data_IF_709965615263
#
_entry.id   IF_709965615263
#
_cell.length_a   1.000
_cell.length_b   1.000
_cell.length_c   1.000
_cell.angle_alpha   90.00
_cell.angle_beta   90.00
_cell.angle_gamma   90.00
#
_symmetry.space_group_name_H-M   'P 1'
#
loop_
_entity.id
_entity.type
_entity.pdbx_description
1 polymer ?
#
# COMPACT_ATOMS: atom_id res chain seq x y z
N UNK A 1 39.02 -42.74 -44.13
CA UNK A 1 37.25 -42.79 -42.77
C UNK A 1 37.77 -42.38 -41.37
N UNK A 2 38.17 -41.07 -41.57
CA UNK A 2 38.75 -40.54 -40.43
C UNK A 2 37.79 -39.32 -39.99
N UNK A 3 38.08 -38.32 -40.93
CA UNK A 3 37.60 -37.02 -41.07
C UNK A 3 35.72 -36.78 -41.12
N UNK A 4 35.32 -37.84 -41.68
CA UNK A 4 33.56 -37.94 -41.84
C UNK A 4 33.05 -38.20 -40.45
N UNK A 5 33.44 -38.71 -39.39
CA UNK A 5 33.22 -39.21 -38.29
C UNK A 5 32.65 -37.66 -36.95
N UNK A 6 34.08 -37.06 -37.23
CA UNK A 6 34.32 -35.67 -36.83
C UNK A 6 33.49 -34.79 -36.52
N UNK A 7 32.95 -34.61 -37.90
CA UNK A 7 32.19 -33.65 -38.40
C UNK A 7 30.53 -34.28 -37.59
N UNK A 8 30.29 -35.39 -38.19
CA UNK A 8 28.90 -35.56 -37.46
C UNK A 8 28.57 -35.57 -35.90
N UNK A 9 30.02 -36.06 -35.12
CA UNK A 9 30.33 -35.88 -33.47
C UNK A 9 29.78 -34.59 -33.12
N UNK A 10 30.61 -33.34 -33.90
CA UNK A 10 30.32 -32.05 -33.45
C UNK A 10 28.99 -31.34 -33.69
N UNK A 11 28.37 -31.77 -34.79
CA UNK A 11 27.06 -31.51 -35.33
C UNK A 11 26.23 -31.91 -34.32
N UNK A 12 26.26 -32.69 -33.94
CA UNK A 12 25.45 -33.47 -32.48
C UNK A 12 25.37 -32.69 -31.46
N UNK A 13 26.90 -32.42 -30.91
CA UNK A 13 27.14 -31.72 -29.67
C UNK A 13 26.42 -30.16 -29.99
N UNK A 14 26.47 -29.64 -31.17
CA UNK A 14 26.13 -28.72 -31.09
C UNK A 14 24.50 -28.61 -31.19
N UNK A 15 23.87 -29.47 -31.72
CA UNK A 15 22.43 -29.64 -31.40
C UNK A 15 22.10 -29.54 -30.64
N UNK A 16 22.45 -30.59 -29.54
CA UNK A 16 22.22 -31.50 -27.93
C UNK A 16 22.67 -29.59 -26.80
N UNK A 17 23.81 -29.05 -27.47
CA UNK A 17 23.64 -27.72 -26.98
C UNK A 17 22.56 -26.25 -27.28
N UNK A 18 21.65 -26.50 -28.47
CA UNK A 18 20.92 -25.96 -29.00
C UNK A 18 19.76 -26.73 -28.80
N UNK A 19 19.42 -27.96 -28.03
CA UNK A 19 18.18 -28.31 -27.20
C UNK A 19 18.31 -28.45 -25.37
N UNK A 20 19.27 -28.00 -25.08
CA UNK A 20 18.85 -27.82 -23.27
C UNK A 20 19.06 -26.58 -23.22
N UNK A 21 17.82 -26.02 -22.58
CA UNK A 21 17.19 -24.84 -22.00
C UNK A 21 18.32 -23.91 -21.46
N UNK A 22 18.81 -23.00 -22.20
CA UNK A 22 19.44 -22.39 -21.60
C UNK A 22 19.43 -21.32 -20.18
N UNK A 23 19.42 -21.86 -19.13
CA UNK A 23 19.44 -21.37 -17.29
C UNK A 23 19.99 -20.59 -17.15
N UNK A 24 19.02 -19.66 -16.87
CA UNK A 24 19.81 -18.36 -15.76
C UNK A 24 19.82 -18.63 -14.48
N UNK A 25 21.20 -18.71 -14.59
CA UNK A 25 21.70 -19.18 -13.09
C UNK A 25 22.47 -17.68 -12.37
N UNK A 26 21.64 -17.37 -11.35
CA UNK A 26 21.78 -16.13 -10.36
C UNK A 26 23.73 -16.80 -9.68
N UNK A 27 24.36 -15.69 -9.93
CA UNK A 27 26.00 -16.36 -9.26
C UNK A 27 25.66 -16.62 -7.96
N UNK A 28 25.14 -16.32 -6.90
CA UNK A 28 25.26 -16.59 -5.64
C UNK A 28 24.02 -17.49 -5.24
N UNK A 29 23.83 -18.85 -4.96
CA UNK A 29 23.32 -19.63 -4.56
C UNK A 29 21.94 -19.97 -4.08
N UNK A 30 20.81 -19.15 -5.03
CA UNK A 30 19.72 -19.16 -5.07
C UNK A 30 19.30 -19.45 -6.53
N UNK A 31 18.30 -20.96 -6.03
CA UNK A 31 18.46 -21.98 -6.89
C UNK A 31 16.98 -22.08 -7.57
N UNK A 32 16.14 -20.96 -8.10
CA UNK A 32 14.35 -20.54 -8.55
C UNK A 32 14.92 -20.72 -10.36
N UNK A 33 14.62 -21.90 -10.51
CA UNK A 33 14.49 -22.22 -12.08
C UNK A 33 13.12 -21.92 -12.58
N UNK A 34 12.92 -21.13 -13.63
CA UNK A 34 12.14 -20.71 -14.27
C UNK A 34 12.45 -20.71 -15.41
N UNK A 35 11.64 -21.68 -16.50
CA UNK A 35 11.76 -21.78 -18.28
C UNK A 35 11.73 -20.69 -18.68
N UNK A 36 12.52 -20.17 -19.82
CA UNK A 36 12.78 -19.52 -21.03
C UNK A 36 10.75 -19.07 -21.10
N UNK A 37 10.45 -20.72 -21.85
CA UNK A 37 9.29 -20.56 -22.40
C UNK A 37 8.29 -19.88 -21.83
N UNK A 38 8.23 -19.81 -20.11
CA UNK A 38 7.40 -19.05 -19.69
C UNK A 38 7.04 -17.74 -20.13
N UNK A 39 8.62 -17.40 -20.73
CA UNK A 39 8.09 -15.89 -21.28
C UNK A 39 8.01 -14.28 -20.41
N UNK A 40 8.86 -14.59 -19.29
CA UNK A 40 8.03 -13.63 -17.95
C UNK A 40 9.70 -12.73 -18.18
N UNK A 41 9.35 -11.52 -17.64
CA UNK A 41 10.46 -10.79 -17.35
C UNK A 41 11.18 -10.63 -16.07
N UNK A 42 12.19 -11.33 -16.01
CA UNK A 42 12.74 -11.77 -14.60
C UNK A 42 13.89 -11.08 -14.62
N UNK A 43 14.12 -10.28 -13.48
CA UNK A 43 15.16 -9.70 -13.19
C UNK A 43 16.04 -10.77 -11.78
N UNK A 44 17.65 -10.52 -11.92
CA UNK A 44 18.41 -11.44 -11.30
C UNK A 44 19.66 -10.34 -10.79
N UNK A 45 19.39 -9.20 -11.22
CA UNK A 45 21.12 -8.40 -11.16
C UNK A 45 21.33 -8.26 -9.68
N UNK A 46 22.30 -7.94 -9.00
CA UNK A 46 21.96 -7.82 -7.61
C UNK A 46 21.54 -6.86 -6.89
N UNK A 47 21.29 -5.67 -7.94
CA UNK A 47 20.77 -4.53 -7.24
C UNK A 47 19.30 -5.03 -7.34
N UNK A 48 18.46 -5.51 -7.74
CA UNK A 48 17.05 -6.07 -8.02
C UNK A 48 16.81 -6.82 -6.98
N UNK A 49 17.64 -7.99 -6.63
CA UNK A 49 17.64 -8.62 -5.76
C UNK A 49 17.62 -8.40 -4.19
N UNK A 50 18.84 -7.12 -3.79
CA UNK A 50 18.79 -6.48 -3.10
C UNK A 50 17.72 -5.79 -2.48
N UNK A 51 16.84 -4.88 -3.45
CA UNK A 51 16.36 -4.36 -3.35
C UNK A 51 14.83 -4.58 -2.93
N UNK A 52 14.48 -6.09 -2.99
CA UNK A 52 13.60 -7.09 -2.62
C UNK A 52 13.78 -7.55 -1.47
N UNK A 53 15.10 -7.67 -0.84
CA UNK A 53 15.32 -8.53 0.29
C UNK A 53 15.15 -7.96 1.62
N UNK A 54 15.19 -6.18 1.59
CA UNK A 54 14.66 -5.24 2.48
C UNK A 54 13.34 -5.30 2.61
N UNK A 55 12.92 -4.62 4.01
CA UNK A 55 11.71 -3.86 3.89
C UNK A 55 11.72 -2.57 5.06
N UNK A 56 10.91 -1.85 5.32
CA UNK A 56 10.75 -0.46 5.78
C UNK A 56 11.25 -0.86 7.52
N UNK A 57 10.82 -2.36 7.80
CA UNK A 57 11.26 -2.98 10.01
C UNK A 57 12.84 -2.43 9.86
N UNK A 58 13.65 -2.95 8.39
CA UNK A 58 14.99 -3.22 8.39
C UNK A 58 15.34 -4.31 9.76
N UNK A 59 14.84 -5.31 9.85
CA UNK A 59 14.82 -6.12 11.15
C UNK A 59 15.24 -7.41 10.24
N UNK A 60 14.96 -8.09 9.23
CA UNK A 60 14.66 -9.38 8.39
C UNK A 60 15.53 -8.61 7.15
N UNK A 61 16.33 -9.55 7.04
CA UNK A 61 17.20 -9.53 5.33
C UNK A 61 16.85 -11.20 4.66
N UNK A 62 15.85 -10.92 3.48
CA UNK A 62 15.89 -12.09 3.17
C UNK A 62 15.92 -12.16 1.80
N UNK A 63 16.44 -13.00 0.68
CA UNK A 63 16.61 -12.78 -0.51
C UNK A 63 16.00 -13.50 -1.02
N UNK A 64 15.46 -13.08 -2.17
CA UNK A 64 14.52 -13.79 -3.19
C UNK A 64 15.64 -14.50 -4.39
N UNK A 65 15.13 -15.37 -5.09
CA UNK A 65 16.04 -15.72 -5.89
C UNK A 65 15.76 -15.31 -7.10
N UNK A 66 14.82 -14.37 -7.79
CA UNK A 66 14.50 -14.00 -8.88
C UNK A 66 13.58 -12.40 -8.36
N UNK A 67 13.49 -11.46 -8.68
CA UNK A 67 12.50 -10.25 -8.99
C UNK A 67 11.68 -10.38 -10.13
N UNK A 68 10.13 -10.83 -10.33
CA UNK A 68 9.64 -11.02 -11.77
C UNK A 68 9.23 -8.82 -11.76
N UNK A 69 9.71 -8.67 -12.59
CA UNK A 69 9.00 -7.47 -12.97
C UNK A 69 8.03 -6.84 -14.30
N UNK A 70 6.62 -7.30 -13.93
CA UNK A 70 5.59 -8.03 -15.15
C UNK A 70 5.21 -6.99 -15.63
N UNK A 71 5.14 -7.08 -16.95
CA UNK A 71 4.20 -5.85 -18.08
C UNK A 71 2.77 -6.33 -18.17
N UNK A 72 2.39 -7.36 -17.47
CA UNK A 72 1.03 -8.08 -17.78
C UNK A 72 0.93 -8.61 -16.69
N UNK A 73 -0.67 -8.71 -15.83
CA UNK A 73 -1.65 -9.58 -15.12
C UNK A 73 -1.24 -11.27 -15.85
N UNK A 74 -0.94 -11.05 -17.08
CA UNK A 74 -0.54 -12.71 -17.42
C UNK A 74 0.60 -13.25 -17.20
N UNK A 75 1.69 -12.72 -17.11
CA UNK A 75 2.93 -12.77 -16.62
C UNK A 75 3.15 -13.15 -15.20
N UNK A 76 2.04 -12.55 -14.71
CA UNK A 76 1.68 -13.37 -12.91
C UNK A 76 1.00 -14.24 -13.04
N UNK A 77 0.19 -14.36 -13.64
CA UNK A 77 -0.82 -15.63 -13.85
C UNK A 77 0.34 -17.07 -14.26
N UNK A 78 1.05 -16.65 -15.51
CA UNK A 78 1.90 -17.79 -15.70
C UNK A 78 2.92 -17.94 -14.55
N UNK A 79 3.37 -17.38 -14.12
CA UNK A 79 4.67 -17.70 -12.78
C UNK A 79 3.75 -18.88 -11.17
N UNK A 80 2.48 -17.93 -11.46
CA UNK A 80 1.74 -18.78 -10.15
C UNK A 80 0.79 -20.07 -10.27
N UNK A 81 0.67 -20.17 -12.01
CA UNK A 81 0.68 -21.80 -12.52
C UNK A 81 1.82 -22.30 -12.47
N UNK A 82 3.00 -21.88 -12.71
CA UNK A 82 4.19 -22.62 -12.59
C UNK A 82 4.81 -23.41 -11.28
N UNK A 83 4.70 -22.18 -10.21
CA UNK A 83 5.18 -22.47 -8.36
C UNK A 83 4.01 -22.60 -8.61
N UNK A 84 2.72 -23.37 -8.96
CA UNK A 84 1.69 -24.51 -8.24
C UNK A 84 1.65 -25.67 -9.22
N UNK A 85 2.33 -25.80 -9.87
CA UNK A 85 2.85 -27.43 -10.47
C UNK A 85 1.79 -27.46 -11.93
N UNK A 86 1.09 -26.49 -12.24
CA UNK A 86 0.07 -26.58 -12.93
C UNK A 86 0.61 -26.45 -14.70
N UNK A 87 2.12 -26.25 -14.57
CA UNK A 87 2.30 -26.09 -15.79
C UNK A 87 3.74 -27.29 -16.06
N UNK A 88 3.27 -28.31 -16.70
CA UNK A 88 3.85 -29.52 -17.04
C UNK A 88 4.75 -29.44 -18.61
N UNK A 89 5.80 -29.10 -18.21
CA UNK A 89 6.40 -28.87 -19.96
C UNK A 89 7.29 -30.60 -19.83
N UNK A 90 6.68 -30.92 -21.04
CA UNK A 90 7.03 -32.54 -21.82
C UNK A 90 6.40 -33.23 -20.85
N UNK A 91 5.79 -34.10 -21.24
CA UNK A 91 4.93 -35.25 -20.98
C UNK A 91 6.19 -36.73 -20.05
N UNK A 92 7.47 -36.14 -20.14
CA UNK A 92 8.72 -37.56 -20.07
C UNK A 92 9.47 -36.94 -19.30
N UNK A 93 9.50 -35.56 -19.19
CA UNK A 93 10.35 -35.08 -17.70
C UNK A 93 10.62 -35.21 -16.47
N UNK A 94 11.11 -35.97 -16.04
CA UNK A 94 11.05 -36.07 -14.15
C UNK A 94 11.93 -35.03 -13.48
N UNK A 95 11.61 -33.65 -14.04
CA UNK A 95 12.27 -32.51 -12.73
C UNK A 95 10.80 -32.83 -11.44
N UNK A 96 11.71 -32.65 -10.59
CA UNK A 96 10.34 -32.36 -9.42
C UNK A 96 9.87 -31.06 -9.67
N UNK A 97 8.88 -31.43 -9.22
CA UNK A 97 7.89 -29.75 -9.68
C UNK A 97 8.50 -29.25 -7.99
N UNK A 98 9.16 -27.82 -8.53
CA UNK A 98 9.52 -27.30 -7.67
C UNK A 98 8.96 -26.02 -7.07
N UNK A 99 8.30 -26.34 -5.91
CA UNK A 99 7.45 -25.30 -5.05
C UNK A 99 8.42 -24.56 -4.33
N UNK A 100 8.22 -23.12 -4.92
CA UNK A 100 8.56 -22.36 -4.71
C UNK A 100 7.79 -20.94 -3.70
N UNK A 101 8.29 -20.09 -2.97
CA UNK A 101 7.15 -18.80 -2.21
C UNK A 101 7.08 -18.15 -3.73
N UNK A 102 6.01 -17.55 -4.02
CA UNK A 102 5.76 -16.10 -4.59
C UNK A 102 5.36 -14.98 -3.83
N UNK A 103 5.80 -14.15 -3.39
CA UNK A 103 5.76 -12.51 -2.46
C UNK A 103 5.10 -11.63 -3.49
N UNK A 104 3.77 -11.23 -3.74
CA UNK A 104 4.15 -9.40 -4.38
C UNK A 104 4.34 -8.44 -3.33
N UNK A 105 5.12 -7.14 -4.04
CA UNK A 105 5.65 -6.60 -3.62
C UNK A 105 5.45 -5.73 -3.80
N UNK A 106 4.56 -4.63 -2.99
CA UNK A 106 4.34 -3.20 -3.34
C UNK A 106 5.94 -2.26 -3.04
N UNK A 107 5.40 -1.07 -2.18
CA UNK A 107 6.13 -0.22 -1.85
C UNK A 107 7.39 -0.53 -0.86
N UNK A 108 7.36 -2.24 -0.33
CA UNK A 108 8.21 -2.67 0.74
C UNK A 108 8.17 -2.18 2.40
N UNK A 109 6.59 -1.78 2.82
CA UNK A 109 6.70 -0.96 3.97
C UNK A 109 5.89 -1.86 4.44
N UNK A 110 6.75 -3.07 4.71
CA UNK A 110 6.67 -4.41 5.55
C UNK A 110 7.46 -4.04 6.52
N UNK A 111 7.23 -4.63 7.58
CA UNK A 111 8.39 -4.51 9.57
C UNK A 111 8.91 -5.73 9.24
N UNK A 112 8.29 -6.88 8.76
CA UNK A 112 9.09 -8.58 9.32
C UNK A 112 9.25 -9.26 8.41
N UNK A 113 9.49 -8.99 6.92
CA UNK A 113 9.35 -9.82 5.84
C UNK A 113 7.98 -10.19 5.19
N UNK A 114 7.33 -9.54 5.51
CA UNK A 114 5.77 -10.25 4.93
C UNK A 114 5.73 -10.09 3.79
N UNK A 115 6.36 -9.56 2.75
CA UNK A 115 6.44 -9.00 1.56
C UNK A 115 7.72 -9.37 1.05
N UNK A 116 8.46 -10.73 1.73
CA UNK A 116 9.35 -11.43 1.21
C UNK A 116 8.95 -12.83 0.59
N UNK A 117 9.66 -13.56 -0.40
CA UNK A 117 10.34 -14.83 -0.54
C UNK A 117 11.15 -15.43 -0.37
N UNK A 118 12.07 -16.09 0.84
CA UNK A 118 13.19 -16.22 0.79
C UNK A 118 13.50 -17.62 0.17
N UNK A 119 14.52 -17.39 -1.34
CA UNK A 119 14.79 -18.62 -2.19
C UNK A 119 13.17 -18.61 -3.09
N UNK A 120 12.56 -18.06 -3.37
CA UNK A 120 11.69 -17.79 -4.26
C UNK A 120 11.36 -16.45 -5.41
N UNK A 121 10.53 -15.98 -6.03
CA UNK A 121 10.24 -15.01 -6.81
C UNK A 121 9.26 -13.97 -6.09
N UNK A 122 9.92 -12.82 -5.65
CA UNK A 122 9.38 -11.41 -5.52
C UNK A 122 8.86 -11.03 -6.80
N UNK A 123 7.18 -10.75 -6.47
CA UNK A 123 6.39 -9.90 -7.72
C UNK A 123 7.16 -8.41 -7.28
N UNK A 124 7.33 -7.49 -8.10
CA UNK A 124 7.34 -6.00 -7.97
C UNK A 124 6.35 -5.79 -8.76
N UNK A 125 4.60 -5.35 -7.69
CA UNK A 125 3.89 -4.75 -7.93
C UNK A 125 3.90 -3.47 -9.32
N UNK A 126 5.03 -2.67 -8.73
CA UNK A 126 5.40 -0.99 -9.19
C UNK A 126 5.60 -1.81 -10.81
N UNK A 127 6.42 -2.10 -11.13
CA UNK A 127 6.06 -2.81 -12.89
C UNK A 127 5.02 -3.01 -13.20
N UNK A 128 4.06 -4.11 -12.56
CA UNK A 128 2.64 -3.89 -12.66
C UNK A 128 1.49 -2.71 -12.90
N UNK A 129 1.98 -2.08 -12.56
CA UNK A 129 1.26 -0.66 -12.65
C UNK A 129 1.44 0.38 -13.79
N UNK A 130 2.85 0.09 -14.22
CA UNK A 130 3.08 1.13 -14.91
C UNK A 130 2.98 0.58 -16.43
N UNK A 131 2.85 -0.58 -15.94
CA UNK A 131 2.24 -1.11 -17.43
C UNK A 131 1.19 -1.31 -17.38
N UNK A 132 -0.05 -0.80 -16.88
CA UNK A 132 -1.14 -0.82 -16.59
C UNK A 132 -2.09 -0.11 -17.99
N UNK A 133 -2.96 -0.72 -18.50
CA UNK A 133 -3.47 -0.44 -19.74
C UNK A 133 -5.32 0.25 -19.20
N UNK A 134 -5.93 1.19 -19.74
CA UNK A 134 -5.23 2.45 -20.37
C UNK A 134 -4.09 3.08 -19.38
N UNK A 135 -4.39 2.84 -18.22
CA UNK A 135 -3.03 3.91 -17.44
C UNK A 135 -3.54 2.90 -15.75
N UNK A 136 -2.31 3.53 -15.05
CA UNK A 136 -2.41 3.13 -13.56
C UNK A 136 -3.87 3.28 -12.58
N UNK A 137 -4.68 4.16 -12.87
CA UNK A 137 -5.59 4.47 -12.53
C UNK A 137 -6.54 5.82 -13.65
N UNK A 138 -7.77 4.99 -13.49
CA UNK A 138 -8.82 5.17 -14.17
C UNK A 138 -9.90 5.69 -13.05
N UNK A 139 -10.23 7.00 -13.85
CA UNK A 139 -11.80 7.67 -12.80
C UNK A 139 -12.73 7.69 -13.59
N UNK A 140 -14.04 6.71 -12.50
CA UNK A 140 -15.21 6.82 -14.10
C UNK A 140 -15.75 8.11 -14.20
N UNK A 141 -16.06 8.31 -15.56
CA UNK A 141 -17.08 9.11 -15.89
C UNK A 141 -17.84 10.05 -14.79
N UNK A 142 -18.59 9.23 -14.22
CA UNK A 142 -19.59 10.10 -12.86
C UNK A 142 -18.49 10.58 -11.80
N UNK A 143 -17.46 10.21 -11.64
CA UNK A 143 -16.63 10.31 -10.14
C UNK A 143 -17.15 9.30 -8.79
N UNK A 144 -17.76 8.36 -8.97
CA UNK A 144 -18.11 7.85 -7.74
C UNK A 144 -17.04 6.70 -7.64
N UNK A 145 -16.47 6.57 -8.37
CA UNK A 145 -14.90 5.16 -8.36
C UNK A 145 -13.84 5.38 -9.48
N UNK A 146 -12.41 4.37 -8.80
CA UNK A 146 -11.46 4.74 -9.24
C UNK A 146 -11.01 3.48 -9.31
N UNK A 147 -11.17 2.75 -11.07
CA UNK A 147 -10.40 1.44 -11.18
C UNK A 147 -8.93 1.76 -11.04
N UNK A 148 -7.99 1.28 -10.15
CA UNK A 148 -6.77 1.49 -10.04
C UNK A 148 -5.78 -0.06 -9.92
N UNK A 149 -4.72 0.04 -10.41
CA UNK A 149 -3.67 -1.06 -10.20
C UNK A 149 -3.45 -1.08 -9.07
N UNK A 150 -2.85 -2.26 -8.80
CA UNK A 150 -2.85 -2.65 -7.35
C UNK A 150 -1.44 -1.79 -6.68
N UNK A 151 -0.56 -2.32 -7.49
CA UNK A 151 0.83 -1.53 -7.36
C UNK A 151 1.10 -0.08 -7.44
N UNK A 152 -0.13 0.76 -7.84
CA UNK A 152 0.13 2.44 -7.67
C UNK A 152 0.09 2.71 -6.15
N UNK A 153 1.01 3.53 -6.09
CA UNK A 153 0.65 4.58 -4.75
C UNK A 153 -0.25 5.18 -4.88
N UNK A 154 -1.06 5.53 -3.33
CA UNK A 154 -2.20 6.08 -2.55
C UNK A 154 -2.17 7.66 -3.14
N UNK A 155 -0.61 8.39 -3.14
CA UNK A 155 -0.67 9.42 -3.48
C UNK A 155 -0.78 9.81 -4.81
N UNK A 156 -0.67 8.59 -6.16
CA UNK A 156 -0.71 8.54 -7.29
C UNK A 156 -2.38 8.45 -7.69
N UNK A 157 -2.98 7.67 -7.12
CA UNK A 157 -4.60 7.72 -6.81
C UNK A 157 -4.99 9.27 -6.62
N UNK A 158 -4.64 9.53 -5.67
CA UNK A 158 -4.43 11.32 -5.24
C UNK A 158 -5.14 12.03 -6.24
N UNK A 159 -3.37 12.18 -6.55
CA UNK A 159 -3.49 13.31 -7.91
C UNK A 159 -4.37 12.93 -8.88
N UNK A 160 -4.54 11.75 -9.31
CA UNK A 160 -5.28 11.86 -10.12
C UNK A 160 -7.05 11.76 -10.30
N UNK A 161 -7.37 11.37 -8.62
CA UNK A 161 -8.54 11.82 -8.26
C UNK A 161 -9.09 13.68 -7.99
N UNK A 162 -8.13 14.06 -7.82
CA UNK A 162 -8.26 15.52 -7.76
C UNK A 162 -8.49 16.69 -8.56
N UNK A 163 -7.84 16.31 -9.79
CA UNK A 163 -8.02 16.55 -11.11
C UNK A 163 -9.49 16.60 -11.82
N UNK A 164 -9.75 15.69 -11.06
CA UNK A 164 -11.41 15.42 -11.44
C UNK A 164 -12.34 16.02 -10.09
N UNK A 165 -12.01 16.85 -9.09
CA UNK A 165 -12.98 17.22 -8.23
C UNK A 165 -12.88 15.90 -7.36
N UNK A 166 -12.35 14.94 -7.11
CA UNK A 166 -13.30 13.70 -6.25
C UNK A 166 -11.58 13.21 -5.70
N UNK A 167 -11.66 12.10 -4.61
CA UNK A 167 -11.13 11.60 -3.44
C UNK A 167 -11.43 10.37 -2.85
N UNK A 168 -10.84 9.23 -2.95
CA UNK A 168 -10.71 8.12 -2.09
C UNK A 168 -10.83 8.84 -0.66
N UNK A 169 -12.09 8.51 0.40
CA UNK A 169 -12.69 8.84 1.51
C UNK A 169 -12.62 7.79 2.99
N UNK A 170 -11.11 6.98 2.34
CA UNK A 170 -10.20 6.80 3.90
C UNK A 170 -8.88 6.59 3.25
N UNK A 171 -7.83 7.22 4.18
CA UNK A 171 -6.32 7.01 3.98
C UNK A 171 -5.71 6.14 4.63
N UNK A 172 -4.82 6.15 4.89
CA UNK A 172 -3.28 5.40 5.49
C UNK A 172 -2.69 7.33 5.86
N UNK A 173 -1.85 7.49 7.11
CA UNK A 173 -1.16 7.96 7.43
C UNK A 173 0.20 8.89 7.02
N UNK A 174 0.42 7.56 5.95
CA UNK A 174 1.48 7.46 4.68
C UNK A 174 0.93 7.03 3.30
N UNK A 175 1.08 8.07 2.48
CA UNK A 175 0.46 7.35 1.04
C UNK A 175 1.43 7.51 0.18
N UNK A 176 2.96 6.99 0.02
CA UNK A 176 3.26 6.22 -0.39
C UNK A 176 3.56 4.77 -0.55
N UNK A 177 2.17 3.97 -0.05
CA UNK A 177 2.08 2.57 0.41
C UNK A 177 1.08 2.45 -0.72
N UNK A 178 1.54 1.03 -1.53
CA UNK A 178 0.89 0.25 -2.35
C UNK A 178 -0.67 0.06 -2.06
N UNK A 179 -1.98 0.47 -2.72
CA UNK A 179 -3.53 0.04 -2.94
C UNK A 179 -3.43 -1.47 -2.45
N UNK A 180 -2.75 -2.40 -3.30
CA UNK A 180 -3.04 -3.99 -2.98
C UNK A 180 -2.55 -3.96 -1.60
N UNK A 181 -1.27 -3.31 -1.07
CA UNK A 181 -0.49 -3.63 0.01
C UNK A 181 -1.86 -3.32 1.27
N UNK A 182 -2.15 -2.14 1.39
CA UNK A 182 -2.75 -1.43 2.69
C UNK A 182 -4.11 -2.50 2.32
N UNK A 183 -4.84 -2.88 0.82
CA UNK A 183 -5.93 -3.34 1.39
C UNK A 183 -5.74 -5.15 1.81
N UNK A 184 -4.54 -5.44 1.41
CA UNK A 184 -4.23 -6.97 2.03
C UNK A 184 -3.98 -6.70 3.57
N UNK A 185 -4.00 -5.19 3.83
CA UNK A 185 -4.34 -4.98 5.19
C UNK A 185 -5.58 -4.86 6.32
N UNK A 186 -6.10 -3.49 5.98
CA UNK A 186 -7.13 -2.51 6.19
C UNK A 186 -7.15 -1.21 6.01
N UNK A 187 -5.88 -0.54 5.63
CA UNK A 187 -5.86 0.72 5.71
C UNK A 187 -6.46 1.53 6.42
N UNK A 188 -5.75 1.69 7.63
CA UNK A 188 -6.55 3.15 8.32
C UNK A 188 -6.13 3.96 8.79
N UNK A 189 -6.62 5.82 9.28
CA UNK A 189 -6.14 6.56 9.25
C UNK A 189 -7.28 7.42 9.82
N UNK A 190 -7.45 8.63 10.11
CA UNK A 190 -8.43 9.46 11.33
C UNK A 190 -9.77 9.40 10.04
N UNK A 191 -10.01 9.26 9.09
CA UNK A 191 -11.35 9.06 8.76
C UNK A 191 -11.59 8.10 8.69
N UNK A 192 -11.13 6.63 9.30
CA UNK A 192 -11.58 5.28 9.41
C UNK A 192 -12.82 5.28 10.16
N UNK A 193 -13.48 6.57 11.01
CA UNK A 193 -14.35 5.99 12.38
C UNK A 193 -16.31 6.62 11.36
N UNK A 194 -15.53 7.05 10.26
CA UNK A 194 -16.47 7.63 9.64
C UNK A 194 -16.90 6.79 8.48
N UNK A 195 -16.25 6.73 7.58
CA UNK A 195 -16.28 6.06 6.46
C UNK A 195 -16.10 4.18 6.31
N UNK A 196 -15.38 3.72 7.95
CA UNK A 196 -14.56 2.51 7.49
C UNK A 196 -12.71 2.64 6.94
N UNK A 197 -12.03 1.64 7.40
CA UNK A 197 -11.12 1.26 6.62
C UNK A 197 -10.91 1.14 5.28
N UNK A 198 -9.75 1.42 4.62
CA UNK A 198 -9.55 1.28 3.15
C UNK A 198 -10.52 0.22 2.38
N UNK A 199 -10.24 -0.61 3.12
CA UNK A 199 -11.30 -2.78 2.59
C UNK A 199 -12.63 -2.16 3.13
N UNK A 200 -13.10 -1.34 3.39
CA UNK A 200 -14.79 -1.28 3.20
C UNK A 200 -14.93 -0.40 1.90
N UNK A 201 -14.30 -0.15 1.58
CA UNK A 201 -14.50 1.05 0.27
C UNK A 201 -13.92 0.77 -0.89
N UNK A 202 -14.37 -0.43 -1.18
CA UNK A 202 -14.15 -1.65 -2.30
C UNK A 202 -15.10 -1.43 -3.21
N UNK A 203 -15.29 -1.55 -4.39
CA UNK A 203 -16.50 -2.15 -4.85
C UNK A 203 -16.07 -3.74 -5.55
N UNK A 204 -14.44 -3.45 -5.84
CA UNK A 204 -14.56 -4.59 -6.59
C UNK A 204 -13.28 -5.33 -6.77
N UNK A 205 -12.65 -5.63 -7.02
CA UNK A 205 -11.48 -6.10 -7.12
C UNK A 205 -10.98 -7.79 -8.35
N UNK A 206 -9.84 -7.15 -8.39
CA UNK A 206 -9.18 -8.52 -9.77
C UNK A 206 -8.09 -9.38 -9.52
N UNK A 207 -8.22 -10.23 -9.18
CA UNK A 207 -7.32 -11.24 -8.14
C UNK A 207 -6.68 -12.49 -9.22
N UNK A 208 -5.54 -12.60 -8.89
CA UNK A 208 -4.86 -13.71 -9.75
C UNK A 208 -4.57 -14.84 -7.97
N UNK A 209 -5.32 -15.90 -8.39
CA UNK A 209 -5.49 -16.84 -7.16
C UNK A 209 -4.03 -17.71 -6.79
N UNK A 210 -3.38 -18.10 -6.03
CA UNK A 210 -2.60 -19.39 -5.97
C UNK A 210 -2.48 -20.00 -7.33
N UNK A 211 -3.80 -20.16 -7.53
CA UNK A 211 -3.77 -21.50 -8.93
C UNK A 211 -3.17 -20.70 -9.93
N UNK A 212 -3.08 -19.27 -9.98
CA UNK A 212 -2.83 -18.78 -11.05
C UNK A 212 -4.09 -18.53 -12.18
N UNK A 213 -5.30 -18.31 -11.56
CA UNK A 213 -6.72 -18.23 -12.44
C UNK A 213 -6.78 -16.39 -12.18
N UNK A 214 -6.82 -15.81 -13.12
CA UNK A 214 -8.07 -14.19 -12.92
C UNK A 214 -9.18 -14.51 -12.65
N UNK A 215 -9.67 -13.96 -11.46
CA UNK A 215 -10.89 -13.77 -11.40
C UNK A 215 -11.10 -12.38 -10.65
N UNK A 216 -12.28 -11.59 -10.77
CA UNK A 216 -12.98 -10.70 -10.90
C UNK A 216 -14.24 -11.06 -9.37
N UNK A 217 -14.19 -10.56 -8.73
CA UNK A 217 -14.69 -10.63 -7.53
C UNK A 217 -15.20 -9.05 -6.63
N UNK A 218 -16.12 -9.40 -5.72
CA UNK A 218 -17.15 -8.37 -5.56
C UNK A 218 -17.99 -8.99 -4.50
N UNK A 219 -19.10 -8.03 -3.63
CA UNK A 219 -19.43 -8.73 -2.64
C UNK A 219 -20.81 -9.56 -3.60
N UNK A 220 -21.17 -9.43 -4.98
CA UNK A 220 -22.30 -9.92 -5.29
C UNK A 220 -21.82 -10.88 -6.41
N UNK A 221 -20.62 -11.06 -6.95
CA UNK A 221 -19.74 -12.31 -7.15
C UNK A 221 -18.39 -12.63 -6.87
N UNK A 222 -18.40 -13.95 -6.80
CA UNK A 222 -17.39 -14.77 -6.03
C UNK A 222 -17.11 -14.13 -4.59
N UNK A 223 -17.68 -13.85 -3.68
CA UNK A 223 -17.98 -12.92 -2.68
C UNK A 223 -16.77 -13.63 -1.04
N UNK A 224 -16.70 -14.61 -2.01
CA UNK A 224 -16.05 -15.64 -0.26
C UNK A 224 -14.32 -15.30 -0.79
N UNK A 225 -14.24 -15.36 -2.27
CA UNK A 225 -13.08 -14.51 -2.56
C UNK A 225 -12.69 -12.88 -2.22
N UNK A 226 -13.97 -11.85 -2.51
CA UNK A 226 -14.06 -10.77 -2.43
C UNK A 226 -13.29 -10.39 -0.75
N UNK A 227 -14.08 -10.98 0.02
CA UNK A 227 -14.29 -10.79 1.73
C UNK A 227 -12.85 -11.67 2.46
N UNK A 228 -11.70 -12.80 1.35
CA UNK A 228 -11.18 -13.60 1.74
C UNK A 228 -9.35 -12.46 1.35
N UNK A 229 -9.97 -12.01 0.48
CA UNK A 229 -8.84 -11.30 0.27
C UNK A 229 -8.65 -9.55 1.08
N UNK A 230 -9.43 -9.02 0.98
CA UNK A 230 -9.38 -7.85 1.89
C UNK A 230 -9.18 -8.31 3.53
N UNK A 231 -7.93 -7.54 4.21
CA UNK A 231 -7.62 -7.93 4.85
C UNK A 231 -6.66 -9.55 5.13
N UNK A 232 -6.44 -9.84 3.67
CA UNK A 232 -6.36 -11.47 3.69
C UNK A 232 -4.69 -11.55 3.70
N UNK A 233 -3.96 -10.79 4.02
CA UNK A 233 -2.36 -10.68 4.33
C UNK A 233 -1.91 -11.36 3.12
N UNK A 234 -2.39 -10.97 1.86
CA UNK A 234 -1.95 -11.64 0.57
C UNK A 234 -1.88 -13.33 0.54
N UNK A 235 -2.54 -13.91 1.17
CA UNK A 235 -2.56 -15.28 1.23
C UNK A 235 -3.79 -16.16 -0.05
N UNK A 236 -4.75 -15.60 -0.62
CA UNK A 236 -5.59 -16.13 -1.31
C UNK A 236 -5.32 -15.52 -2.65
N UNK A 237 -4.38 -15.26 -2.69
CA UNK A 237 -4.50 -14.16 -4.30
C UNK A 237 -3.13 -13.01 -4.19
N UNK A 238 -2.84 -12.70 -5.40
CA UNK A 238 -2.46 -11.53 -5.62
C UNK A 238 -3.54 -10.26 -6.67
N UNK A 239 -3.76 -9.41 -5.62
CA UNK A 239 -4.44 -8.53 -5.96
C UNK A 239 -3.81 -7.64 -7.30
N UNK A 240 -4.73 -7.26 -8.67
CA UNK A 240 -4.40 -6.60 -9.27
C UNK A 240 -4.58 -5.32 -9.84
N UNK A 241 -6.25 -4.99 -9.60
CA UNK A 241 -6.91 -3.57 -9.74
C UNK A 241 -7.95 -4.19 -8.72
N UNK A 242 -8.54 -2.67 -8.30
CA UNK A 242 -9.25 -2.41 -7.36
C UNK A 242 -9.82 -1.67 -7.46
N UNK A 243 -11.63 -1.37 -7.35
CA UNK A 243 -12.55 -0.14 -7.77
C UNK A 243 -12.61 0.44 -6.60
N UNK A 244 -11.57 1.87 -6.20
CA UNK A 244 -12.20 2.29 -4.99
C UNK A 244 -12.82 3.38 -4.93
N UNK A 245 -13.66 3.44 -4.06
CA UNK A 245 -14.92 4.50 -3.52
C UNK A 245 -14.45 5.76 -3.83
N UNK A 246 -14.90 6.80 -4.77
CA UNK A 246 -14.55 7.91 -4.28
C UNK A 246 -15.90 9.04 -3.82
N UNK A 247 -15.69 10.04 -3.37
CA UNK A 247 -16.40 11.30 -3.09
C UNK A 247 -15.89 12.56 -3.39
N UNK A 248 -16.60 13.48 -3.03
CA UNK A 248 -16.23 14.99 -3.49
C UNK A 248 -14.90 15.41 -3.02
N UNK A 249 -13.78 15.85 -3.26
CA UNK A 249 -12.68 16.55 -3.29
C UNK A 249 -13.10 17.79 -2.28
N UNK A 250 -12.52 17.63 -0.97
CA UNK A 250 -13.24 19.52 -0.44
C UNK A 250 -11.46 20.15 -0.70
N UNK A 251 -12.02 21.22 -0.72
CA UNK A 251 -10.54 22.49 -1.56
C UNK A 251 -9.84 22.96 0.03
N UNK A 252 -9.91 22.64 0.82
CA UNK A 252 -9.20 23.18 2.26
C UNK A 252 -9.74 22.52 3.52
N UNK A 253 -8.81 22.70 4.85
CA UNK A 253 -8.66 21.86 5.54
C UNK A 253 -8.03 22.96 6.79
N UNK A 254 -9.39 22.90 7.89
CA UNK A 254 -8.96 23.21 9.44
C UNK A 254 -8.39 22.27 9.95
N UNK A 255 -7.15 22.37 10.36
CA UNK A 255 -6.19 21.52 11.10
C UNK A 255 -6.21 21.53 12.76
N UNK A 256 -6.44 20.85 13.49
CA UNK A 256 -6.58 21.75 15.12
C UNK A 256 -5.10 20.17 15.84
N UNK A 257 -4.75 21.02 16.82
CA UNK A 257 -4.14 19.83 18.25
C UNK A 257 -4.60 20.57 19.39
N UNK A 258 -5.37 19.65 20.41
CA UNK A 258 -5.73 19.92 21.47
C UNK A 258 -5.32 19.20 22.78
N UNK A 259 -4.58 20.09 23.50
CA UNK A 259 -3.38 19.49 24.37
C UNK A 259 -4.24 18.84 25.63
N UNK A 260 -4.31 17.99 26.09
CA UNK A 260 -4.60 17.30 27.46
C UNK A 260 -3.47 16.92 28.61
N UNK A 261 -3.91 17.12 30.02
CA UNK A 261 -3.45 16.42 30.71
C UNK A 261 -3.28 15.25 31.54
N UNK A 262 -5.05 15.20 31.37
CA UNK A 262 -5.92 14.25 32.19
C UNK A 262 -6.26 13.51 30.63
N UNK A 263 -6.14 11.87 31.11
CA UNK A 263 -6.42 11.07 30.07
C UNK A 263 -7.99 10.88 29.56
N UNK A 264 -8.25 11.02 30.99
CA UNK A 264 -9.99 10.86 30.56
C UNK A 264 -10.61 11.70 29.72
N UNK A 265 -10.41 12.79 29.83
CA UNK A 265 -10.97 14.40 29.51
C UNK A 265 -10.45 13.91 27.75
N UNK A 266 -9.37 13.53 27.47
CA UNK A 266 -8.81 13.14 26.04
C UNK A 266 -9.59 12.16 25.26
N UNK A 267 -9.78 10.78 26.32
CA UNK A 267 -10.49 9.64 25.93
C UNK A 267 -12.23 10.25 25.75
N UNK A 268 -12.78 11.07 26.56
CA UNK A 268 -13.79 11.23 26.44
C UNK A 268 -14.12 12.21 25.10
N UNK A 269 -13.80 13.10 24.96
CA UNK A 269 -13.57 13.61 23.68
C UNK A 269 -13.53 13.27 22.46
N UNK A 270 -12.44 12.16 22.65
CA UNK A 270 -11.96 11.51 21.27
C UNK A 270 -13.73 10.62 21.09
N UNK A 271 -14.05 10.14 22.21
CA UNK A 271 -15.35 9.30 21.99
C UNK A 271 -16.44 10.14 21.50
N UNK A 272 -16.79 11.28 22.31
CA UNK A 272 -17.46 12.12 22.15
C UNK A 272 -17.53 12.42 19.97
N UNK A 273 -16.61 13.02 20.01
CA UNK A 273 -16.22 13.55 18.60
C UNK A 273 -16.21 12.18 17.18
N UNK A 274 -15.73 10.80 17.72
CA UNK A 274 -16.08 9.94 16.42
C UNK A 274 -17.87 9.52 16.59
N UNK A 275 -18.67 9.31 17.95
CA UNK A 275 -19.78 9.27 17.22
C UNK A 275 -20.81 10.55 16.97
N UNK A 276 -20.21 11.39 16.48
CA UNK A 276 -20.72 12.70 15.38
C UNK A 276 -20.90 12.30 14.28
N UNK A 277 -22.27 11.96 13.95
CA UNK A 277 -22.57 11.64 12.84
C UNK A 277 -22.87 13.01 11.64
N UNK A 278 -23.32 13.79 12.21
CA UNK A 278 -24.01 15.25 11.52
C UNK A 278 -22.72 16.28 11.06
N UNK A 279 -23.55 16.73 10.39
CA UNK A 279 -22.37 17.83 9.27
C UNK A 279 -21.52 18.80 10.41
N UNK A 280 -21.88 18.96 11.89
CA UNK A 280 -20.68 19.40 12.58
C UNK A 280 -19.66 18.72 13.21
N UNK A 281 -19.49 17.12 12.86
CA UNK A 281 -18.35 16.32 13.55
C UNK A 281 -17.36 16.59 12.43
N UNK A 282 -16.32 16.40 13.23
CA UNK A 282 -14.66 16.60 12.32
C UNK A 282 -14.69 15.29 11.31
N UNK A 283 -13.89 15.36 10.45
CA UNK A 283 -13.69 14.71 9.58
C UNK A 283 -12.20 13.67 9.27
N UNK A 284 -11.39 13.76 10.24
CA UNK A 284 -10.22 13.59 10.51
C UNK A 284 -10.19 13.82 12.64
N UNK A 285 -10.33 12.33 12.90
CA UNK A 285 -9.45 12.65 14.14
C UNK A 285 -8.84 11.76 14.76
N UNK A 286 -7.05 11.90 15.12
CA UNK A 286 -6.64 10.73 15.84
C UNK A 286 -5.84 11.51 16.99
N UNK A 287 -4.76 10.58 17.82
CA UNK A 287 -4.56 10.61 18.82
C UNK A 287 -2.89 10.98 19.06
N UNK A 288 -2.25 11.71 19.85
CA UNK A 288 -0.79 11.32 19.98
C UNK A 288 -0.51 11.51 21.20
N UNK A 289 0.91 10.63 21.74
CA UNK A 289 1.38 11.23 22.86
C UNK A 289 2.82 11.92 23.06
N UNK A 290 2.40 12.87 23.94
CA UNK A 290 4.27 13.91 23.95
C UNK A 290 4.58 13.44 25.62
N UNK A 291 6.09 12.94 25.79
CA UNK A 291 6.47 12.50 26.72
C UNK A 291 7.74 13.25 27.26
N UNK A 292 7.86 13.48 27.95
CA UNK A 292 8.90 14.53 28.73
C UNK A 292 10.27 13.45 28.38
N UNK A 293 10.38 12.20 28.73
CA UNK A 293 11.61 11.40 28.28
C UNK A 293 11.99 10.87 26.81
N UNK A 294 11.08 11.61 25.97
CA UNK A 294 11.03 11.36 24.66
C UNK A 294 11.34 12.61 23.52
N UNK A 295 11.56 12.27 22.68
CA UNK A 295 11.73 13.24 21.63
C UNK A 295 10.27 14.01 21.43
N UNK A 296 10.05 15.57 21.53
CA UNK A 296 8.79 16.52 21.62
C UNK A 296 9.05 17.12 20.42
N UNK A 297 8.42 16.73 19.30
CA UNK A 297 8.07 17.49 18.21
C UNK A 297 6.64 18.79 18.26
N UNK A 298 7.44 19.36 18.06
CA UNK A 298 6.55 21.09 18.12
C UNK A 298 6.83 21.41 17.45
N UNK A 299 6.97 20.76 15.81
CA UNK A 299 7.00 21.25 14.32
C UNK A 299 5.73 21.76 13.81
N UNK A 300 4.57 21.34 14.58
CA UNK A 300 3.54 21.62 13.66
C UNK A 300 2.76 22.66 14.52
N UNK A 301 3.43 23.51 15.81
CA UNK A 301 3.32 24.35 16.28
C UNK A 301 3.90 26.05 15.79
N UNK A 302 3.32 26.85 16.12
CA UNK A 302 3.84 28.10 15.31
C UNK A 302 5.00 28.36 16.16
N UNK A 303 6.06 29.16 16.15
CA UNK A 303 7.54 29.38 16.41
C UNK A 303 7.04 30.36 18.06
N UNK A 304 6.18 30.98 17.85
CA UNK A 304 5.48 31.35 19.49
C UNK A 304 4.92 30.78 20.49
N UNK A 305 4.37 29.30 20.03
CA UNK A 305 3.93 28.25 21.02
C UNK A 305 5.00 26.91 21.30
N UNK A 306 5.94 26.68 20.48
CA UNK A 306 6.74 25.79 20.47
C UNK A 306 7.33 26.02 22.11
N UNK A 307 7.93 26.74 22.67
CA UNK A 307 8.41 26.70 23.76
C UNK A 307 7.46 26.47 24.84
N UNK A 308 6.49 27.43 25.03
CA UNK A 308 4.93 26.90 25.77
C UNK A 308 4.38 25.39 26.15
N UNK A 309 4.65 24.59 24.59
CA UNK A 309 4.19 23.17 24.12
C UNK A 309 5.05 22.19 25.04
N UNK A 310 6.53 22.65 25.11
CA UNK A 310 7.48 22.13 25.53
C UNK A 310 7.51 22.14 26.91
N UNK A 311 7.15 23.44 27.59
CA UNK A 311 7.32 23.17 29.24
C UNK A 311 5.67 22.27 29.57
N UNK A 312 4.71 22.42 28.79
CA UNK A 312 3.72 22.02 29.09
C UNK A 312 3.79 20.31 29.62
N UNK A 313 4.79 20.01 28.45
CA UNK A 313 4.95 18.17 28.41
C UNK A 313 6.25 18.25 29.42
N UNK A 314 6.88 18.98 29.76
CA UNK A 314 7.68 18.87 30.95
C UNK A 314 6.96 18.94 32.10
N UNK A 315 5.97 19.67 33.04
CA UNK A 315 5.24 20.02 33.72
C UNK A 315 4.60 18.82 34.60
N UNK A 316 3.75 18.15 33.19
CA UNK A 316 2.88 17.00 33.08
C UNK A 316 3.20 15.93 32.88
N UNK A 317 4.58 15.64 32.43
CA UNK A 317 5.22 14.46 32.20
C UNK A 317 5.29 13.83 31.16
N UNK A 318 3.46 13.68 30.57
CA UNK A 318 2.87 13.38 29.32
C UNK A 318 1.90 14.30 29.13
N UNK A 319 1.78 14.85 27.81
CA UNK A 319 0.20 15.71 27.26
C UNK A 319 -0.50 14.57 25.86
N UNK A 320 -1.26 14.43 26.39
CA UNK A 320 -2.19 14.09 25.39
C UNK A 320 -2.79 14.87 24.25
N UNK A 321 -2.69 14.69 23.03
CA UNK A 321 -2.74 15.86 21.63
C UNK A 321 -3.82 15.05 20.92
N UNK A 322 -5.03 15.48 21.19
CA UNK A 322 -6.13 15.68 20.23
C UNK A 322 -5.73 15.69 18.65
N UNK A 323 -6.33 15.75 17.59
CA UNK A 323 -5.71 15.80 16.71
C UNK A 323 -6.95 15.86 15.47
N UNK A 324 -7.49 16.76 15.26
CA UNK A 324 -8.99 17.14 14.54
C UNK A 324 -8.75 17.49 13.27
N UNK A 325 -9.30 17.74 12.30
CA UNK A 325 -9.38 18.23 11.11
C UNK A 325 -10.62 18.39 10.38
N UNK A 326 -11.47 19.39 10.16
CA UNK A 326 -12.33 19.43 9.16
C UNK A 326 -12.27 19.88 8.02
N UNK A 327 -12.43 19.47 7.19
CA UNK A 327 -12.88 19.68 5.93
C UNK A 327 -13.59 20.31 5.12
N UNK A 328 -13.68 21.39 4.27
CA UNK A 328 -14.74 22.53 3.88
C UNK A 328 -14.01 22.89 2.53
N UNK A 329 -15.28 23.64 1.58
CA UNK A 329 -14.92 24.20 0.65
C UNK A 329 -15.65 25.96 0.68
N UNK A 330 -16.14 26.57 -0.29
CA UNK A 330 -16.82 27.96 -0.14
C UNK A 330 -18.15 27.90 0.49
N UNK A 331 -18.73 26.81 0.18
CA UNK A 331 -20.46 26.63 0.54
C UNK A 331 -20.51 26.43 1.98
N UNK A 332 -19.06 25.36 2.71
CA UNK A 332 -18.98 24.74 3.91
C UNK A 332 -18.48 25.91 5.21
N UNK A 333 -17.42 26.75 4.15
CA UNK A 333 -16.82 27.90 5.34
C UNK A 333 -17.85 28.26 6.39
N UNK A 334 -19.39 28.99 6.20
CA UNK A 334 -19.75 29.24 7.05
C UNK A 334 -20.00 28.58 8.51
N UNK A 335 -19.60 27.12 8.86
CA UNK A 335 -20.49 26.82 9.00
C UNK A 335 -18.98 26.17 10.51
N UNK A 336 -17.66 26.29 9.60
CA UNK A 336 -16.69 26.04 10.30
C UNK A 336 -16.28 27.04 11.48
N UNK A 337 -16.38 27.78 12.17
CA UNK A 337 -16.13 28.49 13.11
C UNK A 337 -17.53 28.09 14.17
N UNK A 338 -18.58 27.45 13.62
CA UNK A 338 -19.14 26.52 14.82
C UNK A 338 -18.83 25.22 14.98
N UNK A 339 -17.98 24.41 14.47
CA UNK A 339 -17.40 23.10 14.33
C UNK A 339 -16.56 23.34 15.32
N UNK A 340 -15.62 24.49 14.98
CA UNK A 340 -14.72 24.41 16.39
C UNK A 340 -15.11 24.94 17.53
N UNK A 341 -16.40 25.72 17.53
CA UNK A 341 -16.76 25.86 19.22
C UNK A 341 -17.60 24.50 19.64
N UNK A 342 -18.02 23.39 19.02
CA UNK A 342 -18.82 22.33 19.23
C UNK A 342 -17.47 21.29 19.28
N UNK A 343 -16.31 21.20 18.89
CA UNK A 343 -15.20 20.80 19.66
C UNK A 343 -14.34 21.13 20.49
N UNK A 344 -14.43 22.11 21.09
CA UNK A 344 -14.02 23.01 22.13
C UNK A 344 -14.16 22.60 23.49
N UNK A 345 -14.60 21.74 24.42
CA UNK A 345 -14.90 22.12 25.64
C UNK A 345 -13.95 22.05 26.91
N UNK A 346 -14.67 22.72 27.92
CA UNK A 346 -13.76 23.10 29.12
C UNK A 346 -13.23 21.90 29.32
N UNK A 347 -12.05 21.82 29.95
CA UNK A 347 -10.47 20.88 30.50
C UNK A 347 -10.48 20.78 29.29
N UNK A 348 -9.65 21.79 28.54
CA UNK A 348 -8.14 21.29 28.00
C UNK A 348 -7.14 22.38 28.42
N UNK A 349 -5.52 22.47 28.54
CA UNK A 349 -4.74 23.13 28.60
C UNK A 349 -4.41 23.79 27.50
N UNK A 350 -4.13 23.74 26.22
CA UNK A 350 -3.97 24.55 25.14
C UNK A 350 -4.93 23.80 23.73
N UNK A 351 -5.29 24.97 22.57
CA UNK A 351 -5.68 24.36 21.66
C UNK A 351 -5.11 25.45 20.62
N UNK A 352 -4.86 24.48 19.61
CA UNK A 352 -3.76 25.78 18.20
C UNK A 352 -4.64 24.77 16.78
N UNK A 353 -5.45 25.75 16.20
CA UNK A 353 -5.94 25.29 15.02
C UNK A 353 -4.98 25.96 13.69
N UNK A 354 -4.81 25.91 12.51
CA UNK A 354 -3.73 25.90 11.57
C UNK A 354 -4.90 25.79 10.49
N UNK A 355 -5.09 26.99 9.33
CA UNK A 355 -6.10 26.63 7.56
C UNK A 355 -4.80 26.71 6.62
N UNK A 356 -5.70 25.28 5.77
CA UNK A 356 -4.72 25.34 5.02
C UNK A 356 -5.20 24.48 3.33
N UNK A 357 -4.86 24.74 2.34
CA UNK A 357 -5.49 24.11 0.91
C UNK A 357 -4.98 22.78 1.18
N UNK A 358 -6.23 22.40 0.23
CA UNK A 358 -6.26 20.37 0.30
C UNK A 358 -5.48 19.98 -0.38
N UNK A 359 -5.15 20.57 -2.20
CA UNK A 359 -4.51 19.90 -2.55
C UNK A 359 -2.71 19.91 -2.59
N UNK A 360 -2.49 21.26 -1.51
CA UNK A 360 -0.96 21.24 -1.12
C UNK A 360 -0.79 20.37 -0.20
N UNK A 361 -1.78 20.39 0.78
CA UNK A 361 -1.25 19.87 2.14
C UNK A 361 -2.45 18.45 2.75
N UNK A 362 -2.90 17.61 1.39
CA UNK A 362 -3.27 16.82 2.08
C UNK A 362 -2.66 15.63 1.96
N UNK A 363 -1.37 15.59 1.19
CA UNK A 363 0.09 14.77 1.07
C UNK A 363 0.49 15.57 2.32
N UNK A 364 0.90 16.33 2.65
CA UNK A 364 1.57 17.19 3.81
C UNK A 364 0.73 16.30 5.11
N UNK A 365 -0.75 16.81 5.31
CA UNK A 365 -1.16 16.35 6.49
C UNK A 365 -1.29 14.74 6.83
N UNK A 366 -1.00 13.83 6.14
CA UNK A 366 -1.29 12.37 5.62
C UNK A 366 0.64 12.14 6.10
N UNK A 367 1.27 12.80 4.82
CA UNK A 367 2.76 12.43 5.17
C UNK A 367 3.61 13.28 6.33
N UNK A 368 3.28 14.21 6.78
CA UNK A 368 3.85 15.00 7.81
C UNK A 368 4.33 14.71 9.61
N UNK A 369 3.42 13.21 9.79
CA UNK A 369 3.98 11.97 10.51
C UNK A 369 5.44 11.17 10.41
N UNK A 370 5.97 11.34 9.16
CA UNK A 370 6.87 10.57 8.43
C UNK A 370 8.20 11.22 8.20
N UNK A 371 7.84 12.59 8.18
CA UNK A 371 9.27 13.23 8.00
C UNK A 371 9.64 13.85 9.04
N UNK A 372 10.72 12.66 9.69
CA UNK A 372 11.62 12.85 10.79
C UNK A 372 12.65 11.82 10.64
#
# INVERSE_FOLDING_TARGET
>A
MTNTLCLSLITLITLFISLTPTLIKSDEGIDVFLPISLNLTVLTDPFSISAASHDFGNITDENPGAVLCPSSTTEVARLLRFANGGFSYNKGSTSPASTFKVAARGQGHSLRGQASAPGGVVVNMTCLAMAAKPAAVVISADGTYADVAAGTMWVDVLKAAVDRGVSPVTWTDYLYLSVGGTLSNAGIGGQTFRHGPQISNVHELDVITGKGEMMTCSPKLNPELFYGVLGGLGQFGIITRARIALDHAPTRVKWSRILYSDFSAFKRDQERLISMTNDLGVDFLEGQLMMSNGFVDTSFFPLSDQTRVASLVNDHRIIYVLEVAKYYDRTTLPIIDQVLKSIIHDDYLHTISIITNYHHHLSYMIQSKYIT
#
